data_IF_483437406077
#
_entry.id   IF_483437406077
#
_cell.length_a   1.000
_cell.length_b   1.000
_cell.length_c   1.000
_cell.angle_alpha   90.00
_cell.angle_beta   90.00
_cell.angle_gamma   90.00
#
_symmetry.space_group_name_H-M   'P 1'
#
loop_
_entity.id
_entity.type
_entity.pdbx_description
1 polymer ?
#
# COMPACT_ATOMS: atom_id res chain seq x y z
N UNK A 1 -28.77 0.27 12.86
CA UNK A 1 -27.68 0.96 13.37
C UNK A 1 -27.08 -0.01 14.23
N UNK A 2 -27.55 -0.71 15.22
CA UNK A 2 -26.70 -2.34 15.81
C UNK A 2 -25.60 -2.85 14.87
N UNK A 3 -26.43 -3.88 13.69
CA UNK A 3 -25.63 -4.49 12.69
C UNK A 3 -24.60 -3.90 12.30
N UNK A 4 -24.56 -2.36 12.03
CA UNK A 4 -23.50 -1.66 11.47
C UNK A 4 -22.39 -1.73 11.90
N UNK A 5 -22.76 -1.68 13.35
CA UNK A 5 -21.75 -1.61 14.64
C UNK A 5 -21.44 -2.90 14.59
N UNK A 6 -21.96 -4.10 14.55
CA UNK A 6 -21.31 -4.90 14.52
C UNK A 6 -20.37 -5.79 13.53
N UNK A 7 -20.88 -5.39 12.21
CA UNK A 7 -20.11 -5.20 11.31
C UNK A 7 -19.09 -4.81 11.55
N UNK A 8 -18.66 -3.52 11.47
CA UNK A 8 -18.06 -2.66 11.43
C UNK A 8 -16.76 -3.50 12.26
N UNK A 9 -17.29 -3.40 13.92
CA UNK A 9 -16.24 -4.31 15.13
C UNK A 9 -15.88 -5.36 14.71
N UNK A 10 -16.66 -6.18 13.76
CA UNK A 10 -15.90 -7.17 13.41
C UNK A 10 -14.93 -7.89 12.69
N UNK A 11 -14.36 -6.74 11.82
CA UNK A 11 -13.09 -6.36 11.36
C UNK A 11 -12.28 -5.57 12.05
N UNK A 12 -11.99 -5.12 13.46
CA UNK A 12 -11.42 -4.65 13.95
C UNK A 12 -10.36 -5.73 15.35
N UNK A 13 -9.32 -5.62 15.63
CA UNK A 13 -8.70 -5.92 16.37
C UNK A 13 -8.91 -5.30 17.88
N UNK A 14 -8.89 -5.76 19.00
CA UNK A 14 -9.58 -5.43 20.48
C UNK A 14 -8.77 -3.70 20.08
N UNK A 15 -7.43 -3.62 20.27
CA UNK A 15 -6.38 -2.51 19.79
C UNK A 15 -7.43 -1.76 19.46
N UNK A 16 -7.69 -1.75 18.13
CA UNK A 16 -8.39 -0.96 16.67
C UNK A 16 -9.61 -0.80 17.57
N UNK A 17 -10.47 -1.08 18.32
CA UNK A 17 -11.91 -0.73 18.94
C UNK A 17 -11.74 -0.09 20.04
N UNK A 18 -10.79 -0.37 20.94
CA UNK A 18 -10.20 1.20 22.21
C UNK A 18 -9.80 2.78 21.24
N UNK A 19 -8.96 2.29 20.48
CA UNK A 19 -8.82 3.42 19.62
C UNK A 19 -9.79 4.33 19.13
N UNK A 20 -10.96 3.43 18.44
CA UNK A 20 -11.83 3.91 17.76
C UNK A 20 -12.70 4.63 19.02
N UNK A 21 -13.43 3.74 19.97
CA UNK A 21 -13.74 4.26 21.17
C UNK A 21 -13.88 5.44 21.53
N UNK A 22 -11.80 5.94 21.93
CA UNK A 22 -11.26 7.25 21.91
C UNK A 22 -11.59 8.28 21.32
N UNK A 23 -11.38 8.36 19.27
CA UNK A 23 -11.08 9.30 18.77
C UNK A 23 -12.20 9.20 17.64
N UNK A 24 -12.94 8.34 17.74
CA UNK A 24 -14.54 7.95 16.90
C UNK A 24 -14.52 8.41 15.37
N UNK A 25 -12.93 7.75 14.56
CA UNK A 25 -12.43 7.62 13.48
C UNK A 25 -11.08 6.58 13.35
N UNK A 26 -11.51 5.76 12.77
CA UNK A 26 -10.44 5.18 12.44
C UNK A 26 -10.16 4.52 11.11
N UNK A 27 -8.99 4.71 10.43
CA UNK A 27 -8.99 3.98 9.25
C UNK A 27 -7.75 2.69 9.57
N UNK A 28 -8.27 1.42 8.77
CA UNK A 28 -7.86 0.16 8.48
C UNK A 28 -7.33 -0.31 7.21
N UNK A 29 -6.30 -1.45 7.58
CA UNK A 29 -6.56 -2.11 6.63
C UNK A 29 -6.47 -3.88 6.98
N UNK A 30 -7.38 -4.85 6.52
CA UNK A 30 -7.00 -6.05 6.64
C UNK A 30 -7.62 -6.84 5.63
N UNK A 31 -7.21 -8.29 5.60
CA UNK A 31 -7.60 -9.12 4.17
C UNK A 31 -8.51 -10.18 4.94
N UNK A 32 -9.08 -10.25 4.02
CA UNK A 32 -10.22 -11.68 3.62
C UNK A 32 -9.22 -12.47 2.45
N UNK A 33 -8.57 -13.60 3.32
CA UNK A 33 -8.60 -14.79 2.64
C UNK A 33 -9.15 -15.40 1.87
N UNK A 34 -8.58 -15.53 0.06
CA UNK A 34 -9.33 -15.97 -0.71
C UNK A 34 -9.88 -14.88 -1.54
N UNK A 35 -10.45 -13.90 -1.24
CA UNK A 35 -11.27 -12.50 -1.72
C UNK A 35 -10.58 -11.51 -1.89
N UNK A 36 -10.18 -10.89 -0.43
CA UNK A 36 -9.55 -9.64 -1.24
C UNK A 36 -8.83 -8.95 -0.14
N UNK A 37 -7.60 -7.73 0.07
CA UNK A 37 -7.75 -6.75 0.66
C UNK A 37 -8.56 -5.67 1.25
N UNK A 38 -9.07 -5.14 1.83
CA UNK A 38 -9.61 -4.06 2.10
C UNK A 38 -8.94 -2.95 2.76
N UNK A 39 -9.21 -1.73 2.07
CA UNK A 39 -8.78 -0.43 2.99
C UNK A 39 -10.78 -0.15 3.63
N UNK A 40 -10.37 0.44 4.67
CA UNK A 40 -11.60 0.58 5.69
C UNK A 40 -11.43 2.21 6.43
N UNK A 41 -12.48 2.92 6.55
CA UNK A 41 -12.31 4.24 7.05
C UNK A 41 -13.59 3.77 8.20
N UNK A 42 -14.02 3.65 9.38
CA UNK A 42 -14.92 3.46 10.97
C UNK A 42 -15.06 4.89 11.01
N UNK A 43 -16.21 5.20 11.00
CA UNK A 43 -16.02 6.79 11.96
C UNK A 43 -17.76 6.56 12.49
N UNK A 44 -18.02 7.68 13.56
CA UNK A 44 -19.25 8.10 13.84
C UNK A 44 -19.95 9.10 13.48
N UNK A 45 -21.46 9.09 12.75
CA UNK A 45 -21.80 9.75 12.38
C UNK A 45 -23.66 10.10 13.00
N UNK A 46 -23.54 10.88 13.47
CA UNK A 46 -25.50 11.22 13.69
C UNK A 46 -25.45 10.40 15.34
N UNK A 47 -23.81 10.19 15.83
CA UNK A 47 -24.27 9.22 16.94
C UNK A 47 -24.10 7.01 17.15
N UNK A 48 -23.82 7.56 15.29
CA UNK A 48 -23.74 5.49 15.05
C UNK A 48 -22.54 5.22 14.30
N UNK A 49 -21.97 4.33 14.73
CA UNK A 49 -21.03 3.63 13.79
C UNK A 49 -21.72 3.79 11.98
N UNK A 50 -20.51 4.22 11.69
CA UNK A 50 -20.26 4.04 10.11
C UNK A 50 -18.92 3.42 9.43
N UNK A 51 -19.33 3.00 8.01
CA UNK A 51 -17.85 2.56 7.94
C UNK A 51 -17.90 2.12 6.75
N UNK A 52 -16.69 2.74 5.85
CA UNK A 52 -16.39 3.00 4.55
C UNK A 52 -15.11 1.88 3.98
N UNK A 53 -15.71 1.06 3.07
CA UNK A 53 -14.62 0.04 3.02
C UNK A 53 -14.54 -0.47 1.18
N UNK A 54 -13.13 -0.06 0.91
CA UNK A 54 -12.43 -0.23 -0.91
C UNK A 54 -12.02 -1.96 -0.64
N UNK A 55 -12.30 -2.24 -1.88
CA UNK A 55 -11.59 -3.48 -2.31
C UNK A 55 -10.63 -2.97 -2.58
N UNK A 56 -9.11 -3.45 -2.66
CA UNK A 56 -8.10 -4.05 -3.20
C UNK A 56 -7.67 -4.87 -4.03
N UNK A 57 -7.55 -4.94 -5.70
CA UNK A 57 -7.09 -5.83 -6.04
C UNK A 57 -6.18 -6.36 -6.07
N UNK A 58 -6.51 -8.04 -6.18
CA UNK A 58 -5.34 -8.80 -5.90
C UNK A 58 -4.13 -8.71 -7.41
N UNK A 59 -5.04 -8.67 -8.39
CA UNK A 59 -4.57 -8.71 -9.70
C UNK A 59 -3.46 -7.51 -10.26
N UNK A 60 -2.55 -7.49 -10.30
CA UNK A 60 -1.13 -6.59 -10.35
C UNK A 60 -1.63 -6.92 -12.35
N UNK A 61 -1.75 -5.79 -12.61
CA UNK A 61 -1.92 -5.60 -14.53
C UNK A 61 -0.43 -5.27 -14.62
N UNK A 62 -0.31 -6.40 -16.06
CA UNK A 62 1.02 -6.26 -16.90
C UNK A 62 1.17 -4.39 -17.44
N UNK A 63 2.53 -4.63 -17.89
CA UNK A 63 2.98 -3.39 -18.90
C UNK A 63 1.98 -3.39 -20.12
N UNK A 64 1.57 -4.25 -20.94
CA UNK A 64 0.88 -5.24 -21.90
C UNK A 64 -0.68 -4.27 -21.68
N UNK A 65 -1.35 -5.22 -20.54
CA UNK A 65 -2.44 -4.84 -20.07
C UNK A 65 -2.87 -3.16 -19.92
N UNK A 66 -1.66 -2.48 -19.39
CA UNK A 66 -1.80 -1.33 -19.07
C UNK A 66 -1.50 0.04 -20.29
N UNK A 67 -1.24 -0.53 -21.70
CA UNK A 67 -0.73 0.21 -22.95
C UNK A 67 0.41 1.04 -22.06
N UNK A 68 1.48 0.39 -21.48
CA UNK A 68 2.65 1.54 -21.09
C UNK A 68 3.47 1.51 -21.98
N UNK A 69 3.93 3.07 -22.44
CA UNK A 69 4.59 3.20 -23.52
C UNK A 69 6.46 2.69 -23.34
N UNK A 70 6.93 1.80 -24.09
CA UNK A 70 7.85 1.04 -24.06
C UNK A 70 9.03 1.61 -22.88
N UNK A 71 9.21 3.28 -22.93
CA UNK A 71 10.03 3.75 -21.75
C UNK A 71 9.83 3.14 -20.61
N UNK A 72 8.91 2.78 -20.26
CA UNK A 72 8.30 2.31 -18.89
C UNK A 72 9.13 1.07 -18.84
N UNK A 73 9.19 -0.03 -19.57
CA UNK A 73 9.86 -1.25 -19.44
C UNK A 73 11.79 -0.79 -19.24
N UNK A 74 12.15 -0.11 -20.28
CA UNK A 74 13.60 0.43 -20.19
C UNK A 74 14.03 0.75 -18.86
N UNK A 75 13.08 1.88 -18.55
CA UNK A 75 13.45 1.88 -17.16
C UNK A 75 13.13 1.54 -16.06
N UNK A 76 12.71 0.48 -16.10
CA UNK A 76 12.45 -0.98 -14.97
C UNK A 76 13.70 -1.58 -15.10
N UNK A 77 14.40 -1.82 -16.41
CA UNK A 77 15.87 -2.49 -15.94
C UNK A 77 16.80 -2.05 -15.86
N UNK A 78 16.68 -0.36 -15.43
CA UNK A 78 17.84 0.70 -15.00
C UNK A 78 18.52 -0.12 -13.75
N UNK A 79 19.98 -0.40 -13.47
CA UNK A 79 20.17 -0.48 -12.23
C UNK A 79 20.02 0.22 -11.09
N UNK A 80 20.46 1.47 -11.33
CA UNK A 80 20.04 2.48 -10.32
C UNK A 80 19.65 4.09 -11.17
N UNK A 81 19.00 4.78 -9.92
CA UNK A 81 18.22 6.13 -10.46
C UNK A 81 17.09 6.38 -9.87
N UNK A 82 16.63 7.38 -9.76
CA UNK A 82 15.36 7.47 -8.92
C UNK A 82 14.28 8.00 -10.49
N UNK A 83 13.21 7.20 -9.98
CA UNK A 83 12.14 7.21 -11.26
C UNK A 83 10.49 7.48 -10.60
N UNK A 84 10.23 9.36 -10.65
CA UNK A 84 9.19 9.62 -10.15
C UNK A 84 7.69 9.28 -11.31
N UNK A 85 7.08 9.22 -10.58
CA UNK A 85 5.17 8.60 -11.24
C UNK A 85 4.43 9.87 -11.09
N UNK A 86 4.12 10.91 -11.76
CA UNK A 86 3.10 12.02 -11.16
C UNK A 86 2.00 12.01 -11.97
N UNK A 87 1.15 12.92 -11.56
CA UNK A 87 -0.44 13.16 -11.82
C UNK A 87 -1.09 13.14 -10.97
N UNK A 88 -2.46 13.65 -11.43
CA UNK A 88 -3.67 13.50 -10.37
C UNK A 88 -3.88 12.10 -9.73
N UNK A 89 -4.88 12.46 -8.69
CA UNK A 89 -5.56 11.51 -7.80
C UNK A 89 -6.28 10.51 -9.26
N UNK A 90 -6.53 8.83 -8.89
CA UNK A 90 -7.37 8.88 -9.91
C UNK A 90 -6.67 8.40 -11.75
N UNK A 91 -5.27 8.97 -11.99
CA UNK A 91 -4.65 8.82 -13.00
C UNK A 91 -3.60 7.66 -13.56
N UNK A 92 -4.08 6.73 -12.36
CA UNK A 92 -3.24 5.45 -12.61
C UNK A 92 -1.37 5.15 -11.79
N UNK A 93 -1.17 6.34 -11.31
CA UNK A 93 0.00 6.34 -10.44
C UNK A 93 0.90 5.16 -9.89
N UNK A 94 -0.32 4.79 -8.84
CA UNK A 94 -0.33 3.49 -8.05
C UNK A 94 -0.35 2.42 -8.73
N UNK A 95 -1.35 2.13 -9.71
CA UNK A 95 -1.39 0.90 -10.98
C UNK A 95 0.13 1.19 -11.36
N UNK A 96 0.24 1.74 -12.23
CA UNK A 96 1.81 1.99 -12.62
C UNK A 96 3.07 1.64 -12.16
N UNK A 97 3.10 1.64 -10.78
CA UNK A 97 4.22 1.64 -9.81
C UNK A 97 4.24 0.04 -9.37
N UNK A 98 2.87 -0.12 -8.94
CA UNK A 98 2.77 -1.86 -9.03
C UNK A 98 2.99 -2.67 -10.24
N UNK A 99 2.98 -2.27 -11.26
CA UNK A 99 3.32 -2.95 -12.61
C UNK A 99 4.91 -2.85 -12.86
N UNK A 100 5.28 -1.87 -12.99
CA UNK A 100 7.26 -1.45 -12.59
C UNK A 100 7.30 -2.51 -11.12
N UNK A 101 7.00 -2.44 -10.25
CA UNK A 101 7.72 -3.49 -9.17
C UNK A 101 7.42 -5.06 -9.49
N UNK A 102 6.32 -5.42 -9.87
CA UNK A 102 5.57 -6.92 -10.35
C UNK A 102 6.85 -7.38 -11.41
N UNK A 103 6.93 -6.46 -12.40
CA UNK A 103 8.23 -6.78 -13.45
C UNK A 103 9.92 -7.16 -13.21
N UNK A 104 9.89 -5.95 -12.39
CA UNK A 104 11.27 -6.10 -11.70
C UNK A 104 11.51 -7.20 -10.49
N UNK A 105 9.83 -7.90 -9.68
CA UNK A 105 9.91 -8.56 -9.14
C UNK A 105 10.17 -9.96 -10.01
N UNK A 106 9.56 -10.52 -11.07
CA UNK A 106 9.68 -11.71 -12.05
C UNK A 106 10.96 -11.53 -12.83
N UNK A 107 11.98 -9.95 -12.77
CA UNK A 107 12.68 -10.61 -14.07
C UNK A 107 14.53 -10.37 -13.53
N UNK A 108 14.54 -10.21 -11.76
CA UNK A 108 15.72 -9.94 -10.55
C UNK A 108 15.24 -10.40 -9.53
N UNK A 109 16.64 -11.04 -9.23
CA UNK A 109 16.67 -11.42 -7.69
C UNK A 109 17.55 -11.00 -6.76
N UNK A 110 16.70 -9.83 -6.29
CA UNK A 110 16.96 -8.72 -5.77
C UNK A 110 16.26 -8.51 -4.12
N UNK A 111 16.49 -7.59 -3.48
CA UNK A 111 15.49 -7.16 -2.55
C UNK A 111 14.40 -5.43 -2.44
N UNK A 112 13.43 -5.74 -2.55
CA UNK A 112 12.48 -4.83 -2.81
C UNK A 112 11.61 -4.44 -1.28
N UNK A 113 12.14 -3.34 -0.89
CA UNK A 113 10.94 -3.08 -0.07
C UNK A 113 10.39 -1.71 -0.17
N UNK A 114 8.83 -1.88 -0.09
CA UNK A 114 8.09 -0.70 -0.23
C UNK A 114 7.71 -0.23 0.96
N UNK A 115 7.15 1.24 1.36
CA UNK A 115 7.02 2.14 2.34
C UNK A 115 5.56 2.94 1.52
N UNK A 116 4.48 2.90 2.49
CA UNK A 116 3.31 2.97 1.18
C UNK A 116 2.30 3.24 2.75
N UNK A 117 1.15 4.13 2.46
CA UNK A 117 0.07 4.61 3.30
C UNK A 117 -0.94 4.92 2.43
N UNK A 118 -1.88 3.85 2.70
CA UNK A 118 -1.46 1.98 3.17
C UNK A 118 -1.11 1.41 1.46
N UNK A 119 -0.62 0.31 1.77
CA UNK A 119 -0.69 -0.83 0.89
C UNK A 119 -1.62 -0.90 0.03
N UNK A 120 -1.49 -0.47 -1.25
CA UNK A 120 -2.45 -0.33 -2.31
C UNK A 120 -2.28 -1.76 -3.37
N UNK A 121 -1.51 -2.13 -3.63
CA UNK A 121 -1.19 -3.70 -4.42
C UNK A 121 -0.21 -4.73 -3.32
N UNK A 122 -0.87 -5.81 -3.12
CA UNK A 122 0.06 -6.70 -2.64
C UNK A 122 1.27 -7.49 -3.41
N UNK A 123 2.30 -7.68 -3.09
CA UNK A 123 3.46 -8.38 -4.16
C UNK A 123 3.60 -9.58 -3.30
N UNK A 124 3.70 -10.20 -3.89
CA UNK A 124 4.48 -12.03 -3.18
C UNK A 124 5.60 -11.94 -4.16
N UNK A 125 6.19 -13.02 -3.20
CA UNK A 125 7.72 -13.17 -3.64
C UNK A 125 7.36 -13.89 -4.75
N UNK A 126 8.58 -13.67 -5.67
CA UNK A 126 8.76 -14.19 -7.22
C UNK A 126 10.48 -14.24 -7.23
N UNK A 127 10.70 -13.40 -8.27
CA UNK A 127 12.05 -13.49 -7.90
C UNK A 127 13.20 -12.95 -7.00
N UNK A 128 12.25 -12.04 -6.60
CA UNK A 128 12.73 -10.77 -5.56
C UNK A 128 12.35 -11.26 -4.28
N UNK A 129 12.90 -10.65 -3.42
CA UNK A 129 12.42 -11.17 -1.75
C UNK A 129 11.97 -9.27 -1.90
N UNK A 130 10.20 -9.48 -1.44
CA UNK A 130 9.72 -8.00 -1.43
C UNK A 130 9.28 -7.86 0.37
N UNK A 131 9.63 -6.74 0.50
CA UNK A 131 9.26 -6.44 2.10
C UNK A 131 8.02 -5.29 1.74
N UNK A 132 7.01 -4.96 2.14
CA UNK A 132 6.15 -4.13 2.31
C UNK A 132 5.77 -3.88 3.49
N UNK A 133 5.83 -2.16 3.93
CA UNK A 133 5.69 -1.92 5.38
C UNK A 133 4.37 -0.56 4.94
N UNK A 134 3.53 -0.50 5.79
CA UNK A 134 2.29 0.19 5.75
C UNK A 134 2.57 1.34 7.27
N UNK A 135 2.58 2.31 7.01
CA UNK A 135 2.39 3.81 8.06
C UNK A 135 1.16 3.25 8.82
N UNK A 136 1.67 3.57 9.61
CA UNK A 136 0.75 3.55 11.25
C UNK A 136 0.84 1.77 11.69
N UNK A 137 0.88 0.87 10.74
CA UNK A 137 0.62 -0.71 11.29
C UNK A 137 1.87 -1.27 11.43
N UNK A 138 3.00 -0.93 10.12
CA UNK A 138 4.64 -1.17 10.21
C UNK A 138 5.85 -0.65 10.91
N UNK A 139 5.25 0.90 10.72
CA UNK A 139 5.97 2.39 10.71
C UNK A 139 5.12 3.28 10.97
N UNK A 140 6.11 3.84 12.13
CA UNK A 140 5.51 5.37 12.42
C UNK A 140 5.02 6.59 11.50
N UNK A 141 6.35 6.63 10.59
CA UNK A 141 6.27 7.48 9.24
C UNK A 141 6.96 6.95 8.40
N UNK A 142 6.98 7.97 7.14
CA UNK A 142 7.99 7.49 6.09
C UNK A 142 9.18 7.75 6.31
N UNK A 143 9.58 8.72 7.31
CA UNK A 143 11.25 9.51 7.92
C UNK A 143 11.26 8.12 8.67
N UNK A 144 10.31 7.99 9.42
CA UNK A 144 10.49 6.53 10.73
C UNK A 144 11.15 5.55 9.78
N UNK A 145 10.52 5.18 8.56
CA UNK A 145 10.40 4.03 7.66
C UNK A 145 12.50 3.94 6.81
N UNK A 146 12.29 5.43 6.27
CA UNK A 146 13.51 5.94 5.51
C UNK A 146 14.59 5.39 6.34
N UNK A 147 14.85 6.08 7.22
CA UNK A 147 16.20 5.62 8.32
C UNK A 147 16.30 4.46 8.49
N UNK A 148 15.98 4.01 8.47
CA UNK A 148 16.30 2.59 8.63
C UNK A 148 16.33 1.68 7.55
N UNK A 149 15.30 1.57 6.48
CA UNK A 149 15.39 1.03 5.48
C UNK A 149 16.98 0.63 4.57
N UNK A 150 17.41 1.52 5.01
CA UNK A 150 18.79 1.66 4.16
C UNK A 150 20.01 0.96 4.96
N UNK A 151 19.40 -0.08 6.04
CA UNK A 151 20.23 -1.02 7.04
C UNK A 151 19.33 -2.65 6.82
N UNK A 152 18.60 -2.40 6.08
CA UNK A 152 18.19 -3.78 5.37
C UNK A 152 18.25 -4.19 3.96
N UNK A 153 19.59 -3.24 3.50
CA UNK A 153 20.52 -3.94 1.92
C UNK A 153 19.44 -3.34 1.24
N UNK A 154 18.21 -2.80 0.78
CA UNK A 154 17.70 -2.91 -0.05
C UNK A 154 18.73 -2.52 -1.63
N UNK A 155 18.04 -3.10 -2.66
CA UNK A 155 18.54 -2.89 -4.05
C UNK A 155 16.85 -2.23 -4.78
N UNK A 156 16.06 -2.37 -4.00
CA UNK A 156 14.91 -1.27 -4.96
C UNK A 156 13.96 -0.81 -3.61
N UNK A 157 13.65 0.61 -3.68
CA UNK A 157 12.65 1.32 -2.91
C UNK A 157 11.53 1.85 -3.61
N UNK A 158 10.63 1.52 -2.87
CA UNK A 158 9.25 2.06 -3.15
C UNK A 158 8.88 3.14 -2.38
N UNK A 159 8.43 4.15 -2.56
CA UNK A 159 7.93 5.24 -1.66
C UNK A 159 6.48 5.33 -1.94
N UNK A 160 5.23 5.12 -1.56
CA UNK A 160 3.98 5.15 -1.89
C UNK A 160 3.68 6.46 -2.65
N UNK A 161 4.07 7.62 -1.57
CA UNK A 161 3.66 9.12 -1.79
C UNK A 161 4.48 10.04 -1.18
N UNK A 162 4.96 11.03 -2.04
CA UNK A 162 5.95 12.20 -1.06
C UNK A 162 4.93 13.75 -1.20
N UNK A 163 4.46 13.56 -0.06
CA UNK A 163 3.79 14.66 0.56
C UNK A 163 4.29 15.92 1.21
N UNK A 164 5.76 15.91 1.67
CA UNK A 164 5.89 16.64 2.40
C UNK A 164 7.90 16.76 2.55
N UNK A 165 8.69 17.61 2.56
CA UNK A 165 10.16 17.63 2.60
C UNK A 165 10.56 17.31 3.12
N UNK A 166 9.89 16.01 4.32
CA UNK A 166 10.84 15.31 4.73
C UNK A 166 11.47 13.45 4.48
N UNK A 167 10.05 13.44 3.57
CA UNK A 167 9.86 12.20 2.67
C UNK A 167 11.07 12.14 1.62
#
# INVERSE_FOLDING_TARGET
PQETKQLCYSVLTDAQKHRFEETNELDLSFSVQKLSRFRGNVFVQRGNVSGAFRAIPFKIMTFEELELPPIVEALSKKPRGLILVTGPTGSGKSTTLASIVDRINQERNEHIVTIEDPIEYLHPHKGCIVNQREIGSDTDSFKAALKYILRQDPDVVLIGELRDLET
#
